data_IF_268858809721
#
_entry.id   IF_268858809721
#
_cell.length_a   1.000
_cell.length_b   1.000
_cell.length_c   1.000
_cell.angle_alpha   90.00
_cell.angle_beta   90.00
_cell.angle_gamma   90.00
#
_symmetry.space_group_name_H-M   'P 1'
#
loop_
_entity.id
_entity.type
_entity.pdbx_description
1 polymer ?
#
# COMPACT_ATOMS: atom_id res chain seq x y z
N UNK A 1 25.84 34.30 4.39
CA UNK A 1 24.45 34.52 2.63
C UNK A 1 24.19 32.97 3.06
N UNK A 2 23.13 33.15 3.40
CA UNK A 2 21.92 31.71 3.54
C UNK A 2 21.16 32.40 2.47
N UNK A 3 21.52 31.49 1.32
CA UNK A 3 19.98 31.60 0.03
C UNK A 3 18.82 30.53 0.68
N UNK A 4 17.91 31.91 0.60
CA UNK A 4 16.89 31.07 0.82
C UNK A 4 16.31 30.26 -0.03
N UNK A 5 16.47 28.79 0.51
CA UNK A 5 15.80 27.47 -0.11
C UNK A 5 14.28 28.38 -0.28
N UNK A 6 14.08 28.27 -1.48
CA UNK A 6 12.65 28.53 -1.94
C UNK A 6 11.44 27.57 -1.68
N UNK A 7 11.30 27.47 -0.07
CA UNK A 7 10.66 26.22 0.22
C UNK A 7 9.24 26.46 -0.76
N UNK A 8 8.62 25.27 -0.86
CA UNK A 8 7.62 25.16 -1.41
C UNK A 8 6.54 25.03 -0.74
N UNK A 9 5.48 25.99 -0.25
CA UNK A 9 4.53 26.34 0.64
C UNK A 9 3.22 25.37 0.07
N UNK A 10 3.67 24.52 -0.78
CA UNK A 10 2.46 23.71 -1.68
C UNK A 10 2.41 22.23 -1.27
N UNK A 11 1.15 21.64 -0.20
CA UNK A 11 1.50 20.25 0.21
C UNK A 11 -0.05 19.96 -0.30
N UNK A 12 0.63 18.50 -0.87
CA UNK A 12 -0.82 17.80 -0.95
C UNK A 12 -1.29 17.10 0.26
N UNK A 13 -2.19 16.27 0.19
CA UNK A 13 -2.85 15.36 1.27
C UNK A 13 -3.06 14.26 0.76
N UNK A 14 -2.33 12.67 1.20
CA UNK A 14 -2.65 11.84 0.98
C UNK A 14 -3.91 11.25 2.06
N UNK A 15 -5.33 10.61 1.93
CA UNK A 15 -5.91 10.10 2.75
C UNK A 15 -6.07 8.75 3.07
N UNK A 16 -5.35 7.80 3.60
CA UNK A 16 -5.06 6.63 3.99
C UNK A 16 -6.64 5.84 4.80
N UNK A 17 -7.38 5.95 3.81
CA UNK A 17 -9.09 5.63 4.55
C UNK A 17 -9.12 4.66 5.13
N UNK A 18 -8.33 2.79 5.12
CA UNK A 18 -8.19 1.99 6.04
C UNK A 18 -6.87 1.25 5.67
N UNK A 19 -6.01 1.02 6.56
CA UNK A 19 -4.93 0.49 6.52
C UNK A 19 -4.61 -0.90 6.51
N UNK A 20 -3.16 -1.45 6.23
CA UNK A 20 -3.61 -2.89 6.57
C UNK A 20 -3.34 -3.60 7.64
N UNK A 21 -3.42 -3.20 8.70
CA UNK A 21 -3.85 -3.77 9.93
C UNK A 21 -5.30 -4.54 10.45
N UNK A 22 -4.53 -5.12 11.64
CA UNK A 22 -6.23 -6.04 12.13
C UNK A 22 -6.76 -5.14 12.83
N UNK A 23 -7.24 -3.99 11.99
CA UNK A 23 -7.48 -2.95 12.78
C UNK A 23 -9.19 -2.77 13.26
N UNK A 24 -10.03 -3.68 12.23
CA UNK A 24 -11.47 -3.88 12.62
C UNK A 24 -12.11 -4.14 13.38
N UNK A 25 -11.76 -4.68 14.71
CA UNK A 25 -12.34 -4.52 16.15
C UNK A 25 -11.99 -3.22 16.98
N UNK A 26 -11.13 -2.42 16.49
CA UNK A 26 -10.47 -0.98 17.11
C UNK A 26 -11.51 -0.05 16.71
N UNK A 27 -11.62 0.27 15.68
CA UNK A 27 -12.85 1.45 15.61
C UNK A 27 -14.33 0.59 14.71
N UNK A 28 -14.94 1.39 15.28
CA UNK A 28 -17.05 1.03 14.53
C UNK A 28 -16.52 1.37 13.16
N UNK A 29 -16.30 2.12 13.10
CA UNK A 29 -16.77 2.98 11.35
C UNK A 29 -15.42 2.81 10.22
N UNK A 30 -14.72 2.22 10.55
CA UNK A 30 -13.38 1.44 9.68
C UNK A 30 -14.45 1.20 8.21
N UNK A 31 -13.79 1.80 7.26
CA UNK A 31 -14.69 0.96 6.11
C UNK A 31 -13.97 -0.13 5.63
N UNK A 32 -14.86 -1.39 5.64
CA UNK A 32 -14.68 -2.89 5.12
C UNK A 32 -15.14 -3.02 4.02
N UNK A 33 -16.20 -2.58 3.40
CA UNK A 33 -16.51 -3.10 2.23
C UNK A 33 -15.94 -2.17 1.22
N UNK A 34 -16.02 -2.83 -0.12
CA UNK A 34 -15.60 -1.50 -1.51
C UNK A 34 -16.46 -0.53 -1.53
N UNK A 35 -17.79 -0.72 -1.24
CA UNK A 35 -18.55 0.68 -1.25
C UNK A 35 -18.35 1.35 0.02
N UNK A 36 -18.05 1.06 1.06
CA UNK A 36 -17.34 1.79 2.20
C UNK A 36 -16.11 2.19 1.75
N UNK A 37 -15.20 1.95 1.22
CA UNK A 37 -14.17 2.23 1.27
C UNK A 37 -14.01 3.32 0.25
N UNK A 38 -15.15 2.96 -1.36
CA UNK A 38 -15.47 4.41 -2.07
C UNK A 38 -15.64 5.18 -1.80
N UNK A 39 -16.65 5.16 -1.10
CA UNK A 39 -17.52 6.22 -0.10
C UNK A 39 -16.67 7.07 0.86
N UNK A 40 -15.70 6.38 1.87
CA UNK A 40 -14.72 7.28 2.70
C UNK A 40 -13.76 8.21 1.43
N UNK A 41 -13.21 7.22 0.38
CA UNK A 41 -12.10 8.04 -0.51
C UNK A 41 -12.66 9.09 -1.36
N UNK A 42 -13.90 8.95 -1.60
CA UNK A 42 -14.77 10.56 -1.97
C UNK A 42 -15.15 11.16 -1.33
N UNK A 43 -15.51 10.91 -0.02
CA UNK A 43 -15.98 12.30 0.40
C UNK A 43 -14.38 12.67 1.54
N UNK A 44 -13.53 12.39 1.68
CA UNK A 44 -11.78 12.65 1.43
C UNK A 44 -11.53 13.52 0.79
N UNK A 45 -11.64 13.61 -1.17
CA UNK A 45 -11.44 14.02 -1.59
C UNK A 45 -12.09 15.20 -1.52
N UNK A 46 -13.49 15.46 -1.16
CA UNK A 46 -14.42 16.40 -1.28
C UNK A 46 -14.00 17.02 -0.24
N UNK A 47 -13.59 16.74 0.88
CA UNK A 47 -12.99 17.25 2.25
C UNK A 47 -11.36 17.95 1.68
N UNK A 48 -11.14 17.97 0.47
CA UNK A 48 -9.62 18.38 0.21
C UNK A 48 -8.23 17.69 0.01
N UNK A 49 -8.91 16.48 0.14
CA UNK A 49 -7.17 15.44 0.05
C UNK A 49 -7.56 15.41 -1.70
N UNK A 50 -5.77 15.05 -1.61
CA UNK A 50 -5.27 15.22 -3.24
C UNK A 50 -5.32 13.96 -3.68
N UNK A 51 -4.83 12.55 -2.80
CA UNK A 51 -4.78 11.39 -2.97
C UNK A 51 -5.38 10.22 -2.03
N UNK A 52 -6.33 9.52 -2.73
CA UNK A 52 -7.13 8.19 -1.53
C UNK A 52 -6.03 7.08 -1.72
N UNK A 53 -4.91 6.68 -0.72
CA UNK A 53 -4.59 5.54 -0.76
C UNK A 53 -4.91 4.49 0.22
N UNK A 54 -5.16 2.90 -0.68
CA UNK A 54 -6.34 2.55 -0.86
C UNK A 54 -5.77 1.20 -0.25
N UNK A 55 -5.98 0.39 0.67
CA UNK A 55 -6.29 -1.01 1.17
C UNK A 55 -7.71 -1.91 0.56
N UNK A 56 -7.55 -3.05 0.20
CA UNK A 56 -9.16 -3.50 0.86
C UNK A 56 -8.82 -4.36 1.32
N UNK A 57 -10.23 -5.07 1.77
CA UNK A 57 -10.81 -5.91 3.39
C UNK A 57 -11.87 -7.03 2.39
N UNK A 58 -11.70 -8.47 3.50
CA UNK A 58 -12.15 -9.27 3.11
C UNK A 58 -13.88 -8.72 4.08
N UNK A 59 -15.09 -9.31 3.89
CA UNK A 59 -16.66 -9.24 4.88
C UNK A 59 -16.14 -8.88 5.88
N UNK A 60 -15.42 -9.73 7.00
CA UNK A 60 -15.00 -10.04 8.35
C UNK A 60 -14.24 -8.94 8.69
N UNK A 61 -13.44 -7.98 7.79
CA UNK A 61 -13.01 -6.95 8.11
C UNK A 61 -11.43 -6.96 7.85
N UNK A 62 -11.30 -8.62 7.03
CA UNK A 62 -9.37 -8.93 7.67
C UNK A 62 -8.92 -8.60 6.10
N UNK A 63 -7.70 -8.04 6.11
CA UNK A 63 -6.95 -7.49 5.20
C UNK A 63 -7.01 -8.39 4.48
N UNK A 64 -6.83 -7.72 2.23
CA UNK A 64 -7.27 -8.17 1.30
C UNK A 64 -6.26 -7.94 0.36
N UNK A 65 -5.90 -8.76 -0.65
CA UNK A 65 -5.14 -8.40 -1.76
C UNK A 65 -5.76 -8.60 -3.22
N UNK A 66 -7.22 -9.43 -3.05
CA UNK A 66 -8.18 -9.77 -4.08
C UNK A 66 -8.58 -8.60 -4.98
N UNK A 67 -7.85 -8.65 -6.48
CA UNK A 67 -8.08 -8.01 -7.23
C UNK A 67 -9.53 -7.50 -7.53
N UNK A 68 -10.41 -8.69 -7.42
CA UNK A 68 -11.82 -7.99 -7.41
C UNK A 68 -12.73 -6.92 -6.56
N UNK A 69 -11.63 -6.97 -5.26
CA UNK A 69 -12.09 -6.39 -4.30
C UNK A 69 -11.17 -4.44 -4.67
N UNK A 70 -10.42 -4.89 -5.37
CA UNK A 70 -9.44 -3.64 -5.74
C UNK A 70 -10.81 -3.04 -7.23
N UNK A 71 -11.02 -4.11 -7.88
CA UNK A 71 -11.73 -3.08 -9.22
C UNK A 71 -13.13 -2.70 -8.91
N UNK A 72 -14.14 -3.14 -7.73
CA UNK A 72 -14.81 -2.78 -7.24
C UNK A 72 -14.76 -1.28 -6.61
N UNK A 73 -13.90 -1.04 -5.84
CA UNK A 73 -13.36 0.02 -5.25
C UNK A 73 -12.89 1.25 -6.35
N UNK A 74 -12.11 1.13 -7.17
CA UNK A 74 -12.16 1.76 -8.25
C UNK A 74 -12.84 2.09 -9.12
N UNK A 75 -13.80 1.00 -9.18
CA UNK A 75 -14.86 1.42 -10.48
C UNK A 75 -16.17 2.54 -10.05
N UNK A 76 -16.38 2.46 -8.75
CA UNK A 76 -17.16 3.32 -7.88
C UNK A 76 -16.48 4.24 -7.69
N UNK A 77 -14.69 4.42 -7.52
CA UNK A 77 -14.37 6.09 -7.49
C UNK A 77 -14.43 6.47 -8.52
N UNK A 78 -14.10 6.04 -9.70
CA UNK A 78 -13.98 6.61 -11.27
C UNK A 78 -15.25 7.16 -11.72
N UNK A 79 -16.54 6.14 -12.07
CA UNK A 79 -17.76 6.55 -11.89
C UNK A 79 -18.36 7.78 -11.11
N UNK A 80 -17.95 7.87 -9.83
CA UNK A 80 -18.43 9.24 -9.27
C UNK A 80 -18.23 10.48 -9.96
N UNK A 81 -17.27 10.47 -10.58
CA UNK A 81 -16.21 11.39 -11.04
C UNK A 81 -15.72 12.40 -10.39
N UNK A 82 -15.43 12.14 -9.21
CA UNK A 82 -14.45 12.79 -8.00
C UNK A 82 -13.21 12.70 -8.97
N UNK A 83 -12.78 14.09 -8.88
CA UNK A 83 -11.05 14.45 -8.66
C UNK A 83 -10.00 13.76 -8.02
N UNK A 84 -9.45 12.55 -8.00
CA UNK A 84 -8.66 12.23 -7.05
C UNK A 84 -7.64 11.35 -7.20
N UNK A 85 -6.64 11.45 -7.07
CA UNK A 85 -5.19 10.17 -7.24
C UNK A 85 -5.52 9.32 -7.08
N UNK A 86 -5.38 7.74 -7.26
CA UNK A 86 -5.41 6.60 -6.86
C UNK A 86 -4.14 6.13 -6.29
N UNK A 87 -3.73 5.62 -5.19
CA UNK A 87 -2.94 4.76 -4.80
C UNK A 87 -2.67 3.47 -3.96
N UNK A 88 -3.11 2.48 -4.98
CA UNK A 88 -2.88 1.10 -4.30
C UNK A 88 -1.98 0.64 -3.80
N UNK A 89 -2.12 0.24 -2.64
CA UNK A 89 -1.27 -0.63 -2.12
C UNK A 89 -0.19 -1.86 -2.59
N UNK A 90 0.71 -1.81 -2.82
CA UNK A 90 1.68 -3.30 -3.03
C UNK A 90 1.97 -4.08 -1.93
N UNK A 91 1.80 -3.75 -0.41
CA UNK A 91 2.61 -3.96 0.49
C UNK A 91 1.93 -5.08 1.00
N UNK A 92 0.48 -5.76 0.80
CA UNK A 92 0.45 -6.97 1.04
C UNK A 92 0.40 -7.80 0.26
N UNK A 93 0.94 -9.47 1.03
CA UNK A 93 1.19 -10.61 0.66
C UNK A 93 2.64 -10.62 0.74
N UNK A 94 3.25 -9.53 1.55
CA UNK A 94 4.98 -9.34 2.29
C UNK A 94 5.42 -10.27 3.52
N UNK A 95 4.26 -10.82 4.05
CA UNK A 95 4.15 -10.64 5.76
C UNK A 95 5.15 -12.29 6.07
N UNK A 96 6.10 -12.48 6.72
CA UNK A 96 6.41 -13.74 7.01
C UNK A 96 6.31 -13.27 8.79
N UNK A 97 5.41 -14.89 9.61
CA UNK A 97 5.64 -14.39 10.76
C UNK A 97 6.47 -15.58 11.28
N UNK A 98 7.53 -15.43 11.64
CA UNK A 98 8.55 -16.01 12.37
C UNK A 98 7.88 -16.98 13.70
N UNK A 99 7.95 -17.90 13.18
CA UNK A 99 7.18 -19.40 14.53
C UNK A 99 7.71 -19.07 15.89
N UNK A 100 6.79 -18.55 16.93
CA UNK A 100 7.99 -18.66 18.22
C UNK A 100 8.37 -19.79 18.94
N UNK A 101 8.31 -20.98 17.98
CA UNK A 101 8.83 -22.69 18.50
C UNK A 101 10.03 -22.56 18.42
N UNK A 102 10.70 -23.67 18.71
CA UNK A 102 12.41 -23.94 18.80
C UNK A 102 12.74 -24.60 17.09
N UNK A 103 11.99 -23.99 16.22
CA UNK A 103 12.19 -23.79 14.90
C UNK A 103 11.83 -22.81 14.22
N UNK A 104 12.54 -22.12 14.01
CA UNK A 104 12.87 -20.66 13.28
C UNK A 104 12.13 -20.86 12.05
N UNK A 105 11.93 -21.81 11.24
CA UNK A 105 11.56 -22.32 9.78
C UNK A 105 9.82 -22.72 9.74
N UNK A 106 9.39 -22.66 11.23
CA UNK A 106 8.03 -23.45 11.39
C UNK A 106 7.33 -21.83 11.33
N UNK A 107 6.76 -21.64 9.99
CA UNK A 107 6.44 -20.11 9.97
C UNK A 107 4.72 -19.82 10.90
N UNK A 108 4.53 -19.03 11.20
CA UNK A 108 3.24 -18.32 12.78
C UNK A 108 2.46 -18.24 11.26
N UNK A 109 0.91 -17.72 11.92
CA UNK A 109 -0.27 -18.09 11.37
C UNK A 109 -0.74 -16.74 10.31
N UNK A 110 0.57 -15.87 10.69
CA UNK A 110 0.40 -14.51 9.82
C UNK A 110 1.36 -14.07 8.76
N UNK A 111 2.00 -15.66 8.38
CA UNK A 111 2.38 -15.42 7.27
C UNK A 111 1.46 -15.63 5.75
N UNK A 112 1.50 -14.54 4.89
CA UNK A 112 0.95 -14.15 4.22
C UNK A 112 1.40 -13.91 3.03
N UNK A 113 2.86 -14.71 2.58
CA UNK A 113 3.81 -14.64 1.70
C UNK A 113 3.49 -14.86 -0.23
N UNK A 114 3.72 -13.82 -0.74
CA UNK A 114 3.16 -13.98 -2.56
C UNK A 114 4.64 -13.43 -3.19
N UNK A 115 4.35 -13.89 -4.27
CA UNK A 115 5.59 -13.60 -5.22
C UNK A 115 4.88 -12.03 -5.46
N UNK A 116 6.09 -11.00 -5.43
CA UNK A 116 6.07 -9.26 -5.81
C UNK A 116 5.24 -9.50 -7.07
N UNK A 117 4.92 -10.25 -8.74
CA UNK A 117 3.79 -10.06 -9.41
C UNK A 117 2.68 -10.38 -9.46
N UNK A 118 2.25 -11.00 -8.00
CA UNK A 118 0.94 -11.73 -7.61
C UNK A 118 0.55 -10.18 -6.56
N UNK A 119 1.51 -9.77 -5.82
CA UNK A 119 1.35 -8.32 -5.37
C UNK A 119 0.88 -7.30 -5.75
N UNK A 120 1.80 -7.04 -7.00
CA UNK A 120 1.87 -5.53 -7.47
C UNK A 120 0.21 -6.00 -8.70
N UNK A 121 -0.30 -7.18 -8.89
CA UNK A 121 -1.45 -7.57 -9.76
C UNK A 121 -2.51 -6.24 -9.91
N UNK A 122 -3.07 -6.10 -8.98
CA UNK A 122 -4.16 -5.22 -8.86
C UNK A 122 -3.60 -3.67 -9.62
N UNK A 123 -2.26 -3.46 -9.02
CA UNK A 123 -1.44 -2.25 -9.80
C UNK A 123 -2.04 -2.19 -11.60
N UNK A 124 -1.42 -3.65 -11.82
CA UNK A 124 -1.22 -3.82 -13.56
C UNK A 124 -2.57 -4.28 -14.19
N UNK A 125 -3.97 -4.35 -13.04
CA UNK A 125 -5.17 -4.91 -13.76
C UNK A 125 -5.68 -3.23 -14.02
N UNK A 126 -5.95 -1.99 -12.84
CA UNK A 126 -6.70 -0.83 -12.48
C UNK A 126 -5.77 0.01 -12.96
N UNK A 127 -4.17 0.16 -13.29
CA UNK A 127 -3.78 1.17 -13.60
C UNK A 127 -3.48 2.70 -13.12
N UNK A 128 -3.88 2.57 -11.20
CA UNK A 128 -3.64 3.57 -10.89
C UNK A 128 -2.95 4.46 -11.63
N UNK A 129 -2.44 6.13 -10.79
CA UNK A 129 -1.88 6.97 -11.45
C UNK A 129 -0.71 6.39 -9.88
N UNK A 130 -0.72 6.21 -9.33
CA UNK A 130 0.37 6.00 -7.74
C UNK A 130 0.08 4.56 -7.37
N UNK A 131 1.50 3.98 -6.95
CA UNK A 131 1.14 2.64 -5.95
C UNK A 131 2.16 2.97 -5.24
N UNK A 132 2.19 2.10 -3.65
CA UNK A 132 2.97 1.92 -2.71
C UNK A 132 3.85 0.87 -3.14
N UNK A 133 5.40 1.34 -2.67
CA UNK A 133 6.12 0.27 -3.15
C UNK A 133 7.16 0.43 -1.26
N UNK A 134 7.31 -0.59 -1.01
CA UNK A 134 7.97 -0.18 0.54
C UNK A 134 9.58 -0.99 0.32
N UNK A 135 10.65 -0.25 -0.15
CA UNK A 135 11.87 0.07 -0.16
C UNK A 135 12.76 -0.90 0.31
N UNK A 136 12.54 -1.82 1.40
CA UNK A 136 13.43 -3.13 2.08
C UNK A 136 12.29 -4.18 2.86
N UNK A 137 12.70 -4.62 3.57
CA UNK A 137 12.98 -5.61 4.29
C UNK A 137 12.33 -4.97 5.75
N UNK A 138 11.24 -5.28 6.57
CA UNK A 138 11.19 -4.16 7.87
C UNK A 138 10.48 -5.40 8.55
N UNK A 139 11.06 -5.34 10.50
CA UNK A 139 10.24 -5.76 11.38
C UNK A 139 9.01 -4.94 11.38
N UNK A 140 7.45 -5.47 11.06
CA UNK A 140 6.27 -4.96 11.32
C UNK A 140 5.52 -5.27 12.60
N UNK A 141 5.94 -3.55 13.07
CA UNK A 141 4.87 -3.65 14.32
C UNK A 141 6.22 -3.96 15.48
N UNK A 142 5.58 -4.39 16.49
CA UNK A 142 6.40 -4.89 17.77
C UNK A 142 6.16 -6.67 17.98
N UNK A 143 6.07 -7.29 17.10
CA UNK A 143 6.20 -8.54 17.14
C UNK A 143 6.82 -9.35 16.33
N UNK A 144 6.16 -10.84 16.19
CA UNK A 144 7.08 -11.43 15.15
C UNK A 144 6.91 -11.64 13.68
N UNK A 145 6.35 -10.47 12.91
CA UNK A 145 6.31 -10.51 11.61
C UNK A 145 7.17 -9.69 10.79
N UNK A 146 7.63 -9.95 10.08
CA UNK A 146 8.82 -9.40 9.13
C UNK A 146 8.17 -9.27 8.00
N UNK A 147 8.29 -7.53 7.50
CA UNK A 147 7.73 -7.67 6.43
C UNK A 147 9.01 -7.62 4.96
N UNK A 148 8.80 -8.40 4.15
CA UNK A 148 9.63 -8.81 3.46
C UNK A 148 9.70 -8.70 1.76
N UNK A 149 10.98 -7.42 1.44
CA UNK A 149 10.50 -7.23 0.14
C UNK A 149 12.36 -6.92 -0.06
N UNK A 150 12.72 -8.23 -0.68
CA UNK A 150 14.03 -8.49 -1.43
C UNK A 150 14.41 -7.62 -2.72
N UNK A 151 16.17 -7.14 -2.50
CA UNK A 151 16.20 -6.71 -3.59
C UNK A 151 16.17 -6.79 -4.87
N UNK A 152 15.84 -8.00 -5.49
CA UNK A 152 15.46 -8.58 -6.64
C UNK A 152 14.30 -8.57 -6.87
N UNK A 153 13.34 -8.58 -5.81
CA UNK A 153 11.52 -8.52 -6.04
C UNK A 153 11.27 -6.90 -6.27
N UNK A 154 12.14 -6.36 -5.60
CA UNK A 154 11.86 -4.73 -5.77
C UNK A 154 12.08 -3.97 -7.13
N UNK A 155 13.21 -4.73 -7.63
CA UNK A 155 13.88 -4.42 -9.15
C UNK A 155 12.61 -4.81 -10.15
N UNK A 156 12.10 -6.17 -9.61
CA UNK A 156 11.33 -6.32 -10.39
C UNK A 156 10.18 -5.37 -10.53
N UNK A 157 9.69 -5.52 -9.78
CA UNK A 157 8.30 -4.54 -9.41
C UNK A 157 8.47 -2.87 -9.72
N UNK A 158 9.52 -2.15 -9.55
CA UNK A 158 9.97 -0.66 -10.51
C UNK A 158 9.99 -1.18 -11.70
N UNK A 159 10.77 -2.09 -12.83
CA UNK A 159 10.67 -1.91 -13.62
C UNK A 159 9.23 -2.50 -14.12
N UNK A 160 8.23 -3.50 -13.97
CA UNK A 160 6.86 -3.66 -14.05
C UNK A 160 6.35 -2.35 -14.05
N UNK A 161 6.30 -1.54 -12.81
CA UNK A 161 5.84 -0.42 -12.78
C UNK A 161 6.21 0.69 -14.35
N UNK A 162 7.31 1.17 -13.82
CA UNK A 162 8.34 1.78 -15.18
C UNK A 162 7.46 1.56 -16.83
N UNK A 163 6.60 0.16 -16.91
CA UNK A 163 6.84 -0.26 -18.33
C UNK A 163 4.72 -0.12 -18.44
N UNK A 164 4.62 -0.28 -17.48
CA UNK A 164 2.85 0.16 -17.31
C UNK A 164 2.53 1.46 -16.90
N UNK A 165 3.58 2.42 -16.61
CA UNK A 165 3.76 3.88 -16.75
C UNK A 165 2.60 4.16 -14.97
N UNK A 166 2.90 3.40 -14.29
CA UNK A 166 2.69 3.76 -12.59
C UNK A 166 3.44 4.31 -11.88
N UNK A 167 3.08 5.36 -11.28
CA UNK A 167 4.65 5.89 -10.18
C UNK A 167 4.26 5.52 -8.95
N UNK A 168 5.45 4.78 -8.05
CA UNK A 168 5.86 4.46 -7.22
C UNK A 168 5.83 5.38 -6.15
N UNK A 169 4.88 5.13 -5.19
CA UNK A 169 5.29 6.24 -3.82
C UNK A 169 6.41 5.18 -3.10
N UNK A 170 7.37 5.75 -2.79
CA UNK A 170 8.45 4.80 -2.13
C UNK A 170 8.29 5.04 -1.01
N UNK A 171 7.85 3.89 0.27
CA UNK A 171 7.79 3.80 1.78
C UNK A 171 9.41 3.23 1.83
N UNK A 172 9.73 4.11 2.85
CA UNK A 172 11.02 4.14 3.34
C UNK A 172 10.93 4.52 4.77
N UNK A 173 11.31 3.22 5.58
CA UNK A 173 10.89 2.87 7.60
C UNK A 173 12.53 2.66 7.52
N UNK A 174 13.66 3.05 6.94
CA UNK A 174 15.05 3.36 7.39
C UNK A 174 15.66 3.76 6.15
N UNK A 175 17.21 4.19 6.90
CA UNK A 175 17.99 4.71 5.75
C UNK A 175 18.67 4.26 4.59
N UNK A 176 18.36 2.72 4.78
CA UNK A 176 18.80 1.82 4.13
C UNK A 176 18.19 1.46 2.93
N UNK A 177 16.31 1.35 3.87
CA UNK A 177 14.91 1.83 2.33
C UNK A 177 15.40 2.88 1.84
N UNK A 178 15.84 4.35 2.35
CA UNK A 178 15.69 5.62 1.55
C UNK A 178 16.68 5.65 1.07
N UNK A 179 18.21 4.62 0.85
CA UNK A 179 19.21 4.86 0.04
C UNK A 179 18.77 3.67 -0.73
N UNK A 180 18.23 2.24 -0.99
CA UNK A 180 18.01 1.55 -1.91
C UNK A 180 16.67 1.99 -3.33
N UNK A 181 15.76 2.71 -2.10
CA UNK A 181 14.74 3.15 -3.30
C UNK A 181 15.64 4.17 -4.07
N UNK A 182 16.57 5.30 -3.68
CA UNK A 182 16.62 6.13 -4.56
C UNK A 182 17.67 5.06 -5.87
N UNK A 183 18.06 3.89 -5.63
CA UNK A 183 18.95 3.40 -6.81
C UNK A 183 18.00 2.59 -7.37
N UNK A 184 16.29 2.42 -7.44
CA UNK A 184 15.13 1.94 -7.83
C UNK A 184 15.01 3.02 -9.08
N UNK A 185 15.33 4.04 -9.39
CA UNK A 185 14.99 5.10 -10.73
C UNK A 185 16.36 5.76 -11.28
#
# INVERSE_FOLDING_TARGET
ILDYINMNNKVFITCAVTGSGDTASKHPDLPKTPEQIAKASIEAAKAGAAIAHIHVREKDGTPSRKPELYKEVVDRIRSSGTDVILNLTTGMGGDLDIGQGNNPLEFGPMTDMANVMERISSVEQFLPEICTLDAGTLNFGDSSVITVNTPNDLRKAAKKLKDIKVKPEIEAFDLGNMWFGSQLY
#
